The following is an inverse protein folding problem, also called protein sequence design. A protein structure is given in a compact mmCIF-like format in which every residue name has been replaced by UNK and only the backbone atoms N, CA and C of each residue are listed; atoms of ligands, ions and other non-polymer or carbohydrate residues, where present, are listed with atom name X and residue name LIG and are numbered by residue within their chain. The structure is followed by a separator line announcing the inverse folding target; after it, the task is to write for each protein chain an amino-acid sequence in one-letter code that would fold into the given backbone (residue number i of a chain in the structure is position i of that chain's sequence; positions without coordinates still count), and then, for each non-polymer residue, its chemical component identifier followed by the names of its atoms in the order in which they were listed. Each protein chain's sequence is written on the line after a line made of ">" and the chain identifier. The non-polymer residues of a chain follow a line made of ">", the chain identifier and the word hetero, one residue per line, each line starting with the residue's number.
data_IF_254891861773
#
_entry.id   IF_254891861773
#
_cell.length_a   1.000
_cell.length_b   1.000
_cell.length_c   1.000
_cell.angle_alpha   90.00
_cell.angle_beta   90.00
_cell.angle_gamma   90.00
#
_symmetry.space_group_name_H-M   'P 1'
#
loop_
_entity.id
_entity.type
_entity.pdbx_description
1 polymer ?
#
# COMPACT_ATOMS: atom_id res chain seq x y z
N UNK A 1 -13.22 5.19 -15.09
CA UNK A 1 -13.62 4.47 -13.78
C UNK A 1 -12.25 3.80 -13.43
N UNK A 2 -11.62 4.18 -12.34
CA UNK A 2 -10.51 2.82 -11.93
C UNK A 2 -11.08 1.60 -11.99
N UNK A 3 -10.36 0.50 -12.77
CA UNK A 3 -10.61 -0.94 -12.61
C UNK A 3 -10.39 -1.35 -11.99
N UNK A 4 -10.62 -3.07 -11.29
CA UNK A 4 -10.50 -3.37 -9.72
C UNK A 4 -9.89 -5.46 -10.64
N UNK A 5 -9.38 -5.50 -9.88
CA UNK A 5 -9.02 -6.94 -10.04
C UNK A 5 -8.17 -7.32 -8.34
N UNK A 6 -8.97 -8.56 -8.41
CA UNK A 6 -8.78 -9.55 -6.54
C UNK A 6 -7.53 -9.89 -7.06
N UNK A 7 -6.73 -9.55 -5.96
CA UNK A 7 -5.53 -10.18 -6.04
C UNK A 7 -5.02 -9.92 -4.52
N UNK A 8 -4.10 -11.16 -3.38
CA UNK A 8 -3.63 -11.60 -2.47
C UNK A 8 -2.30 -11.22 -1.98
N UNK A 9 -1.28 -10.27 -3.55
CA UNK A 9 0.01 -10.44 -3.28
C UNK A 9 0.67 -11.14 -3.18
N UNK A 10 0.54 -12.43 -3.33
CA UNK A 10 1.18 -14.10 -2.88
C UNK A 10 1.41 -14.02 -1.69
N UNK A 11 -0.05 -13.49 -0.69
CA UNK A 11 -0.06 -13.80 0.98
C UNK A 11 -0.22 -15.04 0.97
N UNK A 12 -1.07 -15.77 0.81
CA UNK A 12 -1.61 -17.11 0.46
C UNK A 12 -0.80 -18.17 0.37
N UNK A 13 0.31 -17.68 -1.13
CA UNK A 13 1.27 -18.66 -1.55
C UNK A 13 2.22 -18.55 -0.28
N UNK A 14 2.54 -17.45 0.44
CA UNK A 14 3.42 -17.54 1.46
C UNK A 14 3.02 -17.56 2.57
N UNK A 15 1.88 -18.81 2.89
CA UNK A 15 1.80 -19.50 3.81
C UNK A 15 0.84 -18.36 4.80
N UNK A 16 0.14 -17.06 4.61
CA UNK A 16 -0.47 -16.41 5.94
C UNK A 16 -1.92 -16.03 5.13
N UNK A 17 -2.67 -16.16 6.40
CA UNK A 17 -4.18 -15.80 6.82
C UNK A 17 -4.51 -14.16 7.14
N UNK A 18 -3.46 -13.51 7.74
CA UNK A 18 -3.83 -12.29 7.82
C UNK A 18 -4.37 -11.80 6.83
N UNK A 19 -5.02 -10.83 7.17
CA UNK A 19 -6.07 -9.39 6.51
C UNK A 19 -5.49 -8.04 5.98
N UNK A 20 -4.47 -7.76 7.49
CA UNK A 20 -4.18 -6.26 7.88
C UNK A 20 -2.75 -6.20 7.04
N UNK A 21 -2.57 -6.62 5.57
CA UNK A 21 -1.00 -6.60 5.15
C UNK A 21 -1.06 -6.28 4.24
N UNK A 22 -1.86 -4.63 3.72
CA UNK A 22 -2.35 -4.14 2.63
C UNK A 22 -0.60 -3.34 2.22
N UNK A 23 -0.21 -3.15 2.72
CA UNK A 23 1.17 -2.46 2.94
C UNK A 23 1.98 -3.45 2.02
N UNK A 24 2.46 -4.64 2.83
CA UNK A 24 3.42 -5.67 2.16
C UNK A 24 2.58 -5.91 0.47
N UNK A 25 1.29 -6.57 0.34
CA UNK A 25 0.44 -6.76 -0.89
C UNK A 25 0.63 -5.79 -1.96
N UNK A 26 0.66 -4.40 -1.33
CA UNK A 26 0.77 -3.31 -2.66
C UNK A 26 2.33 -3.46 -3.20
N UNK A 27 3.16 -3.66 -2.25
CA UNK A 27 4.51 -3.27 -1.91
C UNK A 27 4.97 -4.68 -3.33
N UNK A 28 4.29 -5.70 -2.85
CA UNK A 28 4.83 -7.24 -3.65
C UNK A 28 4.07 -6.81 -5.16
N UNK A 29 3.07 -6.47 -5.18
CA UNK A 29 1.82 -6.53 -6.45
C UNK A 29 2.90 -5.58 -7.25
N UNK A 30 2.88 -4.44 -6.83
CA UNK A 30 4.57 -3.58 -7.55
C UNK A 30 5.30 -3.72 -8.10
N UNK A 31 6.32 -4.37 -7.41
CA UNK A 31 7.60 -4.67 -7.53
C UNK A 31 7.90 -6.39 -7.59
N UNK A 32 6.68 -6.91 -7.61
CA UNK A 32 7.37 -8.70 -7.96
C UNK A 32 8.29 -9.04 -7.04
N UNK A 33 8.36 -8.27 -5.47
CA UNK A 33 9.03 -8.92 -4.57
C UNK A 33 8.54 -10.17 -3.87
N UNK A 34 9.14 -10.56 -3.25
CA UNK A 34 8.50 -11.92 -3.01
C UNK A 34 7.98 -11.47 -0.99
N UNK A 35 7.33 -12.19 -1.10
CA UNK A 35 5.60 -11.34 0.20
C UNK A 35 6.76 -11.82 1.39
N UNK A 36 7.39 -12.83 1.77
CA UNK A 36 7.91 -13.16 3.08
C UNK A 36 9.39 -12.27 3.06
N UNK A 37 10.36 -11.67 2.18
CA UNK A 37 10.90 -10.84 1.77
C UNK A 37 10.71 -9.55 2.63
N UNK A 38 9.54 -8.69 1.84
CA UNK A 38 8.89 -7.30 2.26
C UNK A 38 8.24 -7.64 3.88
N UNK A 39 7.60 -8.66 4.24
CA UNK A 39 6.78 -8.94 5.29
C UNK A 39 8.15 -8.66 6.44
N UNK A 40 9.17 -9.60 5.95
CA UNK A 40 10.70 -9.66 7.36
C UNK A 40 11.03 -8.44 7.38
N UNK A 41 11.08 -7.42 6.71
CA UNK A 41 12.05 -6.07 6.51
C UNK A 41 11.23 -5.37 7.32
N UNK A 42 10.07 -5.10 6.79
CA UNK A 42 8.81 -4.27 7.56
C UNK A 42 8.88 -4.61 8.81
N UNK A 43 8.83 -5.82 9.01
CA UNK A 43 9.07 -6.46 10.87
C UNK A 43 9.79 -5.84 11.57
N UNK A 44 10.88 -5.91 10.92
CA UNK A 44 12.29 -5.86 11.41
C UNK A 44 12.40 -4.28 11.32
N UNK A 45 12.31 -3.52 10.62
CA UNK A 45 12.14 -1.98 10.92
C UNK A 45 10.77 -1.23 11.76
N UNK A 46 10.10 -2.10 11.18
CA UNK A 46 8.94 -1.43 12.96
C UNK A 46 9.37 -1.83 14.39
N UNK A 47 9.92 -2.80 14.29
CA UNK A 47 10.93 -3.17 15.73
C UNK A 47 11.67 -2.30 16.24
N UNK A 48 12.56 -1.70 15.25
CA UNK A 48 13.65 -1.04 15.06
C UNK A 48 13.30 0.33 15.84
N UNK A 49 12.41 0.77 14.61
CA UNK A 49 11.30 2.36 14.71
C UNK A 49 11.22 2.31 16.46
N UNK A 50 10.31 1.39 16.59
CA UNK A 50 9.30 1.22 18.00
C UNK A 50 10.43 0.99 19.29
N UNK A 51 11.80 0.58 18.95
CA UNK A 51 12.84 -0.16 20.15
C UNK A 51 11.61 -1.22 20.47
N UNK A 52 11.15 -2.15 19.97
CA UNK A 52 10.73 -3.11 20.72
C UNK A 52 8.80 -2.74 21.08
N UNK A 53 8.52 -1.81 20.93
CA UNK A 53 7.12 -1.64 21.50
C UNK A 53 6.32 -2.00 20.86
N UNK A 54 6.24 -2.38 19.43
CA UNK A 54 5.62 -2.98 18.57
C UNK A 54 6.17 -3.93 17.68
N UNK A 55 6.53 -5.04 18.35
CA UNK A 55 7.00 -6.31 18.15
C UNK A 55 7.25 -6.88 16.92
N UNK A 56 5.74 -6.90 15.98
CA UNK A 56 5.06 -7.58 15.06
C UNK A 56 4.31 -6.59 13.92
N UNK A 57 3.84 -7.09 12.78
CA UNK A 57 3.18 -6.00 11.75
C UNK A 57 2.15 -6.89 11.92
N UNK A 58 1.87 -7.60 12.69
CA UNK A 58 0.26 -8.68 12.47
C UNK A 58 -0.65 -7.76 12.08
N UNK A 59 -0.97 -6.67 12.80
CA UNK A 59 -2.06 -5.59 13.09
C UNK A 59 -1.40 -4.40 11.83
N UNK A 60 -0.99 -4.88 10.76
CA UNK A 60 -0.59 -3.45 10.18
C UNK A 60 1.19 -3.01 10.12
N UNK A 61 1.01 -2.29 9.36
CA UNK A 61 2.52 -1.44 9.01
C UNK A 61 2.11 -0.17 9.83
N UNK A 62 2.88 0.31 10.49
CA UNK A 62 2.33 1.67 10.73
C UNK A 62 2.96 2.64 9.64
N UNK A 63 2.23 3.66 9.35
CA UNK A 63 2.49 5.50 8.92
C UNK A 63 4.51 5.56 8.14
N UNK A 64 4.98 5.71 9.68
CA UNK A 64 6.51 6.19 9.48
C UNK A 64 6.94 4.82 8.64
N UNK A 65 7.07 3.41 9.26
CA UNK A 65 7.18 2.59 9.36
C UNK A 65 7.34 2.39 7.32
N UNK A 66 6.65 2.22 7.08
CA UNK A 66 6.27 2.07 5.63
C UNK A 66 6.77 3.29 4.16
N UNK A 67 6.43 4.28 5.05
CA UNK A 67 7.19 5.79 4.72
C UNK A 67 8.64 5.35 4.27
N UNK A 68 9.20 5.42 5.75
CA UNK A 68 10.81 5.06 5.78
C UNK A 68 11.04 3.98 4.41
N UNK A 69 10.41 2.86 4.63
CA UNK A 69 10.86 1.85 4.04
C UNK A 69 10.80 2.02 2.61
N UNK A 70 9.85 2.30 1.60
CA UNK A 70 9.87 2.94 0.43
C UNK A 70 11.20 4.01 -0.06
N UNK A 71 11.17 5.27 0.69
CA UNK A 71 11.88 6.23 0.68
C UNK A 71 13.38 5.75 0.60
N UNK A 72 14.20 4.87 1.24
CA UNK A 72 15.32 4.15 1.31
C UNK A 72 15.12 3.47 0.40
N UNK A 73 14.41 2.93 -0.78
CA UNK A 73 14.25 2.30 -1.99
C UNK A 73 14.14 3.84 -3.12
N UNK A 74 14.84 4.29 -2.70
CA UNK A 74 13.92 5.80 -3.87
C UNK A 74 12.91 6.01 -4.40
N UNK A 75 12.40 5.56 -3.74
CA UNK A 75 10.59 5.66 -4.31
C UNK A 75 9.98 7.32 -4.18
N UNK A 76 9.97 7.77 -5.32
CA UNK A 76 9.09 9.26 -4.72
C UNK A 76 7.75 9.38 -3.64
N UNK A 77 7.02 10.01 -3.33
CA UNK A 77 5.99 10.46 -2.26
C UNK A 77 5.35 11.80 -3.12
N UNK A 78 4.01 11.80 -3.73
CA UNK A 78 2.96 12.96 -3.64
C UNK A 78 2.15 12.82 -3.00
N UNK A 79 2.19 14.04 -2.16
CA UNK A 79 1.36 13.87 -1.12
C UNK A 79 -0.25 14.96 -2.03
N UNK A 80 -1.39 14.57 -1.83
CA UNK A 80 -2.36 15.19 -1.93
C UNK A 80 -3.86 15.96 -1.33
N UNK A 81 -3.91 17.13 -1.42
CA UNK A 81 -4.42 17.81 -0.45
C UNK A 81 -6.06 18.36 -1.39
N UNK A 82 -7.15 18.00 -0.41
CA UNK A 82 -8.41 17.93 -1.06
C UNK A 82 -8.63 16.65 -2.69
N UNK A 83 -8.21 15.94 -2.64
CA UNK A 83 -8.32 14.77 -3.62
C UNK A 83 -8.76 13.49 -3.68
N UNK A 84 -9.46 13.01 -4.13
CA UNK A 84 -10.09 11.53 -4.02
C UNK A 84 -9.55 10.18 -4.79
N UNK A 85 -9.67 9.02 -4.38
CA UNK A 85 -9.21 8.16 -4.95
C UNK A 85 -9.17 8.24 -6.32
N UNK A 86 -10.09 8.50 -6.95
CA UNK A 86 -10.59 8.88 -8.43
C UNK A 86 -9.73 9.68 -9.58
N UNK A 87 -9.03 10.78 -8.44
CA UNK A 87 -7.75 11.67 -9.22
C UNK A 87 -6.44 11.48 -8.95
N UNK A 88 -6.47 9.63 -8.47
CA UNK A 88 -4.84 9.30 -8.92
C UNK A 88 -4.80 9.15 -10.63
N UNK A 89 -3.19 9.36 -10.71
CA UNK A 89 -2.28 9.53 -12.15
C UNK A 89 -2.83 7.91 -12.76
N UNK A 90 -3.32 8.16 -13.85
CA UNK A 90 -3.74 6.69 -14.37
C UNK A 90 -3.30 6.20 -15.92
N UNK A 91 -2.28 7.15 -15.93
CA UNK A 91 -1.53 6.43 -16.99
C UNK A 91 0.10 5.48 -16.43
N UNK A 92 -0.04 5.39 -14.77
CA UNK A 92 0.81 4.87 -14.40
C UNK A 92 0.78 3.92 -13.25
N UNK A 93 2.37 3.34 -13.04
CA UNK A 93 2.12 2.10 -11.59
C UNK A 93 2.68 3.10 -10.47
N UNK A 94 2.02 3.18 -9.17
CA UNK A 94 1.90 3.53 -7.68
C UNK A 94 1.30 2.53 -7.21
N UNK A 95 1.57 3.18 -5.94
CA UNK A 95 0.93 3.02 -4.88
C UNK A 95 0.04 3.33 -4.26
N UNK A 96 -1.08 3.70 -3.97
CA UNK A 96 -2.08 4.94 -3.65
C UNK A 96 -2.48 4.40 -1.28
N UNK A 97 -2.58 5.54 -1.04
CA UNK A 97 -2.54 5.77 0.18
C UNK A 97 -3.73 6.50 0.22
N UNK A 98 -4.93 5.87 1.01
CA UNK A 98 -6.26 5.81 1.91
C UNK A 98 -6.28 6.04 3.19
N UNK A 99 -7.28 6.55 3.83
CA UNK A 99 -6.85 6.55 5.25
C UNK A 99 -7.31 4.82 5.78
N UNK A 100 -6.47 4.48 6.61
CA UNK A 100 -6.25 3.15 7.08
C UNK A 100 -5.87 2.14 6.52
N UNK A 101 -5.53 2.29 4.63
CA UNK A 101 -5.21 1.42 3.34
C UNK A 101 -4.19 1.57 2.51
N UNK A 102 -3.52 1.06 1.81
CA UNK A 102 -3.01 1.32 0.50
C UNK A 102 -3.21 -0.18 -0.14
N UNK A 103 -2.88 0.34 -1.78
CA UNK A 103 -3.24 -0.15 -2.62
C UNK A 103 -2.49 0.05 -4.01
N UNK A 104 -2.18 -1.46 -4.70
CA UNK A 104 -1.80 -1.39 -6.02
C UNK A 104 -2.17 -0.59 -6.78
N UNK A 105 -2.31 0.16 -7.58
CA UNK A 105 -2.48 0.73 -8.85
C UNK A 105 -1.29 0.42 -10.22
N UNK A 106 -1.81 0.02 -11.37
CA UNK A 106 -1.57 0.04 -12.52
C UNK A 106 -2.33 0.17 -13.78
N UNK A 107 -1.80 1.31 -14.66
CA UNK A 107 -2.38 1.66 -15.72
C UNK A 107 -4.01 1.92 -15.37
N UNK A 108 -4.05 2.67 -14.47
CA UNK A 108 -5.89 3.09 -13.39
C UNK A 108 -6.84 1.69 -13.14
N UNK A 109 -5.70 0.26 -12.73
CA UNK A 109 -6.15 -0.38 -12.25
C UNK A 109 -5.59 -1.14 -11.22
N UNK A 110 -6.61 -1.54 -9.91
CA UNK A 110 -6.44 -1.50 -8.78
C UNK A 110 -6.19 -2.94 -8.77
N UNK A 111 -4.99 -3.37 -7.53
CA UNK A 111 -4.66 -4.91 -7.26
C UNK A 111 -4.24 -4.56 -6.25
N UNK A 112 -6.13 -5.50 -5.49
CA UNK A 112 -6.05 -5.65 -3.88
C UNK A 112 -6.71 -6.89 -3.56
N UNK A 113 -7.04 -7.19 -2.34
CA UNK A 113 -8.04 -8.38 -1.71
C UNK A 113 -9.54 -8.02 -1.63
N UNK A 114 -9.60 -6.51 -1.75
CA UNK A 114 -10.53 -5.77 -0.75
C UNK A 114 -10.81 -4.31 -1.91
N UNK A 115 -12.01 -5.01 -2.53
CA UNK A 115 -12.67 -3.35 -3.40
C UNK A 115 -12.90 -2.29 -2.59
N UNK A 116 -11.55 -1.30 -2.32
CA UNK A 116 -11.80 -0.05 -2.08
C UNK A 116 -12.14 0.98 -2.44
N UNK A 117 -12.61 0.61 -3.47
CA UNK A 117 -12.99 2.21 -4.69
C UNK A 117 -13.69 3.00 -3.62
N UNK A 118 -14.96 2.24 -2.99
CA UNK A 118 -16.01 3.39 -2.79
C UNK A 118 -15.84 3.62 -1.44
N UNK A 119 -16.55 4.82 -0.76
CA UNK A 119 -16.07 5.04 0.48
C UNK A 119 -17.86 6.08 0.53
N UNK A 120 -18.32 5.13 1.40
CA UNK A 120 -19.87 5.88 2.28
C UNK A 120 -20.16 7.09 3.54
N UNK A 121 -18.81 7.01 3.87
CA UNK A 121 -17.88 8.22 4.83
C UNK A 121 -17.76 9.26 3.89
N UNK A 122 -17.57 10.01 2.75
CA UNK A 122 -17.35 11.11 1.89
C UNK A 122 -17.97 11.13 1.13
N UNK A 123 -18.76 12.16 0.38
CA UNK A 123 -19.82 13.30 -0.19
C UNK A 123 -19.50 12.63 -1.66
N UNK A 124 -18.38 12.71 -1.96
CA UNK A 124 -18.00 12.10 -3.46
C UNK A 124 -18.58 11.06 -3.92
N UNK A 125 -18.31 10.13 -2.90
CA UNK A 125 -18.46 8.46 -2.63
C UNK A 125 -17.36 7.76 -2.85
N UNK A 126 -16.34 8.42 -2.82
CA UNK A 126 -15.02 7.84 -2.75
C UNK A 126 -13.87 8.10 -1.92
N UNK A 127 -12.99 7.23 -1.41
CA UNK A 127 -12.47 7.72 -0.26
C UNK A 127 -11.39 9.24 -0.79
N UNK A 128 -10.94 9.67 0.71
CA UNK A 128 -9.90 10.57 0.30
C UNK A 128 -8.22 9.98 0.16
N UNK A 129 -7.96 10.39 -0.92
CA UNK A 129 -6.60 10.41 -1.22
C UNK A 129 -5.55 10.93 -0.56
N UNK A 130 -4.91 10.68 0.19
CA UNK A 130 -4.03 10.78 1.55
C UNK A 130 -2.55 11.27 0.50
N UNK A 131 -2.00 10.44 -0.40
CA UNK A 131 -0.67 10.74 -1.38
C UNK A 131 -0.85 9.05 -2.41
N UNK A 132 0.49 9.22 -2.81
CA UNK A 132 0.92 8.16 -3.47
C UNK A 132 2.15 8.08 -3.88
N UNK A 133 2.56 6.41 -3.94
CA UNK A 133 4.21 6.66 -3.66
C UNK A 133 4.36 6.17 -5.58
N UNK A 134 5.54 6.67 -5.93
CA UNK A 134 6.08 6.55 -7.29
C UNK A 134 7.15 5.54 -7.17
N UNK A 135 7.59 4.49 -8.32
CA UNK A 135 8.77 4.07 -8.21
C UNK A 135 9.68 4.29 -8.75
N UNK A 136 10.78 4.07 -8.68
CA UNK A 136 12.18 4.59 -8.87
C UNK A 136 12.03 4.90 -10.20
N UNK A 137 12.53 5.94 -10.61
CA UNK A 137 12.72 6.39 -12.10
C UNK A 137 14.13 5.85 -12.94
N UNK A 138 14.41 4.54 -13.20
CA UNK A 138 15.76 4.04 -13.70
C UNK A 138 16.43 4.63 -15.21
#
# INVERSE_FOLDING_TARGET
>A
MLGFVHTDGGREAAGFRSRDDCVIRAICIITGADYNSVRKDLSALQRDMTGGLYPSITDGVMTPVHYRYLMERSWGLVLTKGAYLMDVPRDRTLIAVIPRHMMAIRDGIIHDSWDSRFSRRTRSGYPRLLGYYTPPTH
#
